data_IF_495064865144
#
_entry.id   IF_495064865144
#
_cell.length_a   1.000
_cell.length_b   1.000
_cell.length_c   1.000
_cell.angle_alpha   90.00
_cell.angle_beta   90.00
_cell.angle_gamma   90.00
#
_symmetry.space_group_name_H-M   'P 1'
#
loop_
_entity.id
_entity.type
_entity.pdbx_description
1 polymer ?
#
# COMPACT_ATOMS: atom_id res chain seq x y z
N UNK A 1 31.45 -27.76 -56.14
CA UNK A 1 30.61 -26.81 -56.22
C UNK A 1 30.01 -27.28 -54.57
N UNK A 2 30.43 -27.28 -53.95
CA UNK A 2 29.17 -27.66 -52.66
C UNK A 2 28.41 -26.99 -51.55
N UNK A 3 27.20 -26.64 -51.89
CA UNK A 3 26.18 -26.17 -51.38
C UNK A 3 26.09 -25.93 -49.90
N UNK A 4 26.29 -25.19 -49.03
CA UNK A 4 26.20 -25.30 -47.65
C UNK A 4 24.88 -24.72 -47.67
N UNK A 5 23.57 -25.50 -47.02
CA UNK A 5 22.36 -25.08 -46.61
C UNK A 5 22.03 -24.71 -44.93
N UNK A 6 22.22 -23.27 -45.23
CA UNK A 6 22.08 -22.90 -43.81
C UNK A 6 20.82 -22.87 -43.65
N UNK A 7 20.38 -23.98 -42.32
CA UNK A 7 19.17 -23.74 -41.59
C UNK A 7 19.33 -22.70 -40.96
N UNK A 8 18.25 -21.72 -41.13
CA UNK A 8 18.24 -20.87 -40.31
C UNK A 8 17.26 -21.10 -38.79
N UNK A 9 17.19 -21.38 -38.05
CA UNK A 9 16.39 -21.66 -37.06
C UNK A 9 15.50 -20.69 -36.52
N UNK A 10 14.15 -20.51 -37.04
CA UNK A 10 13.95 -19.69 -36.68
C UNK A 10 13.24 -20.15 -34.67
N UNK A 11 13.34 -19.11 -33.65
CA UNK A 11 13.61 -19.44 -32.52
C UNK A 11 12.20 -19.04 -32.25
N UNK A 12 10.93 -18.96 -32.78
CA UNK A 12 9.68 -18.91 -32.16
C UNK A 12 9.52 -19.06 -30.85
N UNK A 13 10.81 -17.54 -30.78
CA UNK A 13 10.01 -17.40 -28.91
C UNK A 13 8.35 -17.59 -28.44
N UNK A 14 7.77 -18.69 -28.23
CA UNK A 14 6.22 -18.23 -27.44
C UNK A 14 6.87 -17.78 -26.34
N UNK A 15 6.35 -15.95 -26.29
CA UNK A 15 6.08 -15.53 -25.67
C UNK A 15 4.47 -15.81 -24.75
N UNK A 16 4.32 -16.99 -24.17
CA UNK A 16 3.01 -17.33 -23.58
C UNK A 16 3.00 -16.01 -22.21
N UNK A 17 2.09 -15.09 -22.94
CA UNK A 17 2.18 -13.53 -22.21
C UNK A 17 1.07 -14.34 -21.21
N UNK A 18 1.77 -14.40 -20.01
CA UNK A 18 0.79 -14.54 -18.75
C UNK A 18 -0.39 -13.53 -19.25
N UNK A 19 -1.54 -13.51 -18.84
CA UNK A 19 -2.66 -13.17 -18.56
C UNK A 19 -2.30 -11.60 -17.67
N UNK A 20 -2.30 -10.75 -18.54
CA UNK A 20 -1.85 -9.43 -17.47
C UNK A 20 -3.51 -8.87 -17.23
N UNK A 21 -3.87 -8.61 -16.01
CA UNK A 21 -4.75 -7.82 -15.13
C UNK A 21 -4.97 -6.94 -16.03
N UNK A 22 -5.83 -5.88 -16.30
CA UNK A 22 -5.50 -4.41 -16.61
C UNK A 22 -4.74 -3.88 -15.35
N UNK A 23 -3.81 -3.58 -15.48
CA UNK A 23 -2.92 -2.56 -14.77
C UNK A 23 -3.54 -1.38 -14.61
N UNK A 24 -3.73 -0.92 -13.35
CA UNK A 24 -4.98 0.79 -12.73
C UNK A 24 -3.50 1.72 -12.61
N UNK A 25 -3.89 2.85 -12.86
CA UNK A 25 -3.28 3.91 -11.82
C UNK A 25 -4.12 4.98 -11.10
N UNK A 26 -4.14 5.25 -9.73
CA UNK A 26 -4.77 6.47 -9.09
C UNK A 26 -4.01 7.03 -8.72
N UNK A 27 -4.63 8.35 -8.90
CA UNK A 27 -4.11 9.45 -8.36
C UNK A 27 -4.81 10.31 -7.15
N UNK A 28 -4.06 9.79 -5.90
CA UNK A 28 -4.66 10.03 -4.26
C UNK A 28 -4.90 11.91 -4.19
N UNK A 29 -4.22 12.32 -5.19
CA UNK A 29 -3.90 14.34 -4.36
C UNK A 29 -3.27 14.18 -3.47
N UNK A 30 -3.51 15.16 -2.38
CA UNK A 30 -2.89 15.43 -0.95
C UNK A 30 -4.01 14.09 0.05
N UNK A 31 -3.47 13.33 0.67
CA UNK A 31 -4.16 12.60 1.47
C UNK A 31 -4.96 13.05 2.58
N UNK A 32 -5.70 11.96 3.19
CA UNK A 32 -6.40 12.43 4.47
C UNK A 32 -5.59 12.55 5.69
N UNK A 33 -5.62 13.70 6.63
CA UNK A 33 -4.81 13.23 7.67
C UNK A 33 -5.67 12.81 8.77
N UNK A 34 -6.97 12.66 8.80
CA UNK A 34 -8.13 12.39 9.46
C UNK A 34 -8.23 10.85 9.40
N UNK A 35 -7.49 9.91 10.82
CA UNK A 35 -7.72 8.30 10.83
C UNK A 35 -9.07 7.63 10.42
N UNK A 36 -10.38 9.09 10.64
CA UNK A 36 -11.42 8.25 10.66
C UNK A 36 -12.35 8.19 9.43
N UNK A 37 -11.44 9.12 8.09
CA UNK A 37 -11.96 9.51 7.02
C UNK A 37 -10.41 9.09 6.31
N UNK A 38 -9.81 7.86 6.14
CA UNK A 38 -9.08 7.89 5.18
C UNK A 38 -8.90 8.29 3.73
N UNK A 39 -7.91 7.82 3.33
CA UNK A 39 -8.18 8.36 1.88
C UNK A 39 -8.15 7.06 0.72
N UNK A 40 -9.16 6.49 0.26
CA UNK A 40 -9.08 5.07 0.08
C UNK A 40 -9.78 5.07 -1.48
N UNK A 41 -9.31 3.86 -1.89
CA UNK A 41 -10.07 3.30 -3.45
C UNK A 41 -9.60 1.86 -3.64
N UNK A 42 -11.38 1.70 -4.61
CA UNK A 42 -11.14 0.08 -4.49
C UNK A 42 -10.77 -0.13 -6.12
N UNK A 43 -9.86 -1.32 -6.43
CA UNK A 43 -9.50 -1.55 -7.74
C UNK A 43 -10.08 -3.06 -7.78
N UNK A 44 -10.62 -2.99 -9.09
CA UNK A 44 -11.41 -4.37 -9.83
C UNK A 44 -10.27 -4.58 -11.11
N UNK A 45 -10.03 -6.39 -10.64
CA UNK A 45 -9.19 -6.72 -11.68
C UNK A 45 -9.60 -7.75 -12.16
N UNK A 46 -9.31 -8.29 -14.04
CA UNK A 46 -9.91 -9.53 -14.18
C UNK A 46 -8.70 -10.84 -13.66
N UNK A 47 -9.24 -11.68 -14.51
CA UNK A 47 -7.90 -12.51 -13.86
C UNK A 47 -6.23 -13.07 -14.32
N UNK A 48 -5.56 -12.85 -13.44
CA UNK A 48 -4.39 -12.91 -13.86
C UNK A 48 -3.41 -12.07 -12.80
N UNK A 49 -2.20 -11.81 -13.16
CA UNK A 49 -1.13 -10.84 -12.52
C UNK A 49 -1.61 -9.71 -12.58
N UNK A 50 -1.63 -8.23 -11.65
CA UNK A 50 -1.82 -7.45 -11.63
C UNK A 50 -0.46 -6.25 -11.23
N UNK A 51 -0.82 -5.26 -11.48
CA UNK A 51 0.64 -3.86 -11.27
C UNK A 51 0.08 -2.58 -11.23
N UNK A 52 -0.56 -2.56 -9.96
CA UNK A 52 -1.01 -1.61 -9.91
C UNK A 52 -0.33 0.38 -9.16
N UNK A 53 -0.11 1.31 -9.56
CA UNK A 53 0.72 2.13 -9.17
C UNK A 53 -0.73 3.33 -8.46
N UNK A 54 0.38 4.33 -7.28
CA UNK A 54 -0.94 4.98 -6.72
C UNK A 54 -0.28 6.42 -6.18
N UNK A 55 -0.12 7.65 -7.16
CA UNK A 55 0.21 8.64 -6.46
C UNK A 55 -0.23 9.20 -5.55
N UNK A 56 0.66 9.96 -4.53
CA UNK A 56 -0.26 11.14 -3.84
C UNK A 56 1.08 11.66 -3.20
N UNK A 57 0.32 12.76 -2.37
CA UNK A 57 1.19 13.39 -1.71
C UNK A 57 0.74 13.78 0.01
N UNK A 58 1.42 13.36 0.87
CA UNK A 58 1.42 13.33 2.53
C UNK A 58 1.76 14.87 2.59
N UNK A 59 0.89 15.49 3.76
CA UNK A 59 1.24 17.14 4.27
C UNK A 59 1.95 16.51 5.52
N UNK A 60 2.12 15.19 6.35
CA UNK A 60 3.20 15.11 7.70
C UNK A 60 3.97 14.00 7.14
N UNK A 61 4.96 13.86 7.56
CA UNK A 61 5.63 12.56 7.62
C UNK A 61 5.29 11.52 8.14
N UNK A 62 4.35 11.00 7.88
CA UNK A 62 3.52 9.66 8.61
C UNK A 62 2.38 9.35 7.62
N UNK A 63 2.55 8.02 7.72
CA UNK A 63 2.16 7.08 6.21
C UNK A 63 1.55 6.06 7.32
N UNK A 64 0.23 6.20 7.20
CA UNK A 64 -0.58 4.80 8.20
C UNK A 64 -0.82 4.17 6.42
N UNK A 65 -1.23 2.80 6.03
CA UNK A 65 -1.59 1.82 5.10
C UNK A 65 -2.27 0.96 5.00
N UNK A 66 -2.95 0.19 4.61
CA UNK A 66 -3.62 -0.75 4.37
C UNK A 66 -3.99 -0.76 3.27
N UNK A 67 -3.57 -2.74 2.56
CA UNK A 67 -4.17 -2.90 1.45
C UNK A 67 -4.75 -4.38 1.91
N UNK A 68 -5.98 -4.74 1.57
CA UNK A 68 -6.94 -5.34 2.10
C UNK A 68 -7.98 -6.04 0.43
N UNK A 69 -7.95 -7.64 0.21
CA UNK A 69 -8.89 -8.50 -0.03
C UNK A 69 -9.84 -8.22 -0.39
N UNK A 70 -10.90 -7.93 -0.94
CA UNK A 70 -12.06 -8.06 -1.02
C UNK A 70 -12.97 -8.85 -1.13
N UNK A 71 -13.41 -9.44 0.12
CA UNK A 71 -14.19 -11.10 -0.43
C UNK A 71 -15.85 -10.78 -0.42
N UNK A 72 -16.18 -10.76 -1.81
CA UNK A 72 -17.81 -10.84 -1.89
C UNK A 72 -18.11 -11.96 -1.75
N UNK A 73 -19.24 -12.63 -0.91
CA UNK A 73 -19.89 -13.86 -0.96
C UNK A 73 -21.32 -13.62 -1.88
N UNK A 74 -21.50 -13.74 -2.60
CA UNK A 74 -22.87 -13.30 -3.76
C UNK A 74 -23.41 -14.91 -3.41
N UNK A 75 -24.01 -15.09 -2.93
CA UNK A 75 -25.12 -16.93 -2.42
C UNK A 75 -24.37 -18.17 -2.71
N UNK A 76 -23.45 -17.89 -1.71
CA UNK A 76 -22.39 -19.15 -1.53
C UNK A 76 -20.96 -18.98 -2.46
N UNK A 77 -20.82 -17.79 -3.46
CA UNK A 77 -19.76 -17.90 -4.53
C UNK A 77 -18.99 -16.69 -4.23
N UNK A 78 -17.66 -17.48 -3.69
CA UNK A 78 -16.62 -16.48 -3.67
C UNK A 78 -16.54 -15.75 -4.94
N UNK A 79 -16.81 -14.00 -5.58
CA UNK A 79 -16.81 -13.67 -5.97
C UNK A 79 -15.21 -12.72 -6.54
N UNK A 80 -14.18 -12.95 -5.39
CA UNK A 80 -13.25 -12.43 -5.56
C UNK A 80 -12.23 -13.14 -4.85
N UNK A 81 -11.05 -13.40 -5.47
CA UNK A 81 -9.71 -13.89 -4.78
C UNK A 81 -8.54 -13.45 -5.44
N UNK A 82 -8.10 -12.56 -4.91
CA UNK A 82 -6.70 -11.78 -5.30
C UNK A 82 -5.54 -12.38 -3.81
N UNK A 83 -5.16 -13.41 -4.60
CA UNK A 83 -3.81 -13.61 -3.89
C UNK A 83 -2.58 -13.29 -4.00
N UNK A 84 -1.67 -13.21 -2.84
CA UNK A 84 -0.24 -12.60 -2.69
C UNK A 84 -0.09 -11.37 -3.11
N UNK A 85 -1.50 -10.26 -2.72
CA UNK A 85 -1.19 -9.09 -2.45
C UNK A 85 -0.47 -8.27 -1.58
N UNK A 86 0.69 -7.72 -2.28
CA UNK A 86 1.76 -6.96 -1.55
C UNK A 86 1.72 -5.15 -2.68
N UNK A 87 2.52 -4.36 -1.45
CA UNK A 87 2.74 -3.29 -1.73
C UNK A 87 3.87 -2.78 -1.42
N UNK A 88 4.60 -2.47 -2.08
CA UNK A 88 5.67 -1.39 -1.77
C UNK A 88 5.39 0.20 -2.00
N UNK A 89 6.07 0.85 -1.58
CA UNK A 89 6.45 2.44 -0.84
C UNK A 89 7.52 2.91 -1.26
N UNK A 90 7.54 4.36 -2.27
CA UNK A 90 8.47 4.41 -3.00
C UNK A 90 8.43 6.11 -2.42
N UNK A 91 9.49 7.18 -2.22
CA UNK A 91 9.16 8.52 -3.06
C UNK A 91 9.76 9.01 -3.96
N UNK A 92 8.79 10.23 -4.32
CA UNK A 92 9.28 10.46 -5.34
C UNK A 92 7.50 10.28 -6.10
N UNK A 93 7.32 10.32 -7.89
CA UNK A 93 5.84 9.89 -8.63
C UNK A 93 6.29 8.80 -8.96
N UNK A 94 5.64 8.18 -9.82
CA UNK A 94 5.80 6.75 -10.11
C UNK A 94 6.67 6.94 -11.73
N UNK A 95 6.95 8.21 -12.08
CA UNK A 95 7.26 8.31 -12.92
C UNK A 95 9.11 8.29 -13.09
N UNK A 96 9.44 8.80 -11.58
CA UNK A 96 10.63 9.17 -11.51
C UNK A 96 10.85 9.04 -9.19
N UNK A 97 11.03 7.93 -9.16
CA UNK A 97 10.95 7.18 -8.02
C UNK A 97 12.54 7.43 -7.24
N UNK A 98 12.62 7.97 -6.17
CA UNK A 98 13.83 8.54 -5.53
C UNK A 98 14.28 8.13 -4.70
N UNK A 99 13.32 6.61 -4.12
CA UNK A 99 13.71 5.61 -3.00
C UNK A 99 12.73 5.25 -2.43
N UNK A 100 13.03 3.66 -1.58
CA UNK A 100 12.10 2.67 -1.29
C UNK A 100 11.92 2.85 0.49
N UNK A 101 10.47 2.76 0.86
CA UNK A 101 10.38 2.64 2.43
C UNK A 101 9.91 1.36 2.62
N UNK A 102 9.93 -0.28 1.73
CA UNK A 102 9.61 -1.01 1.95
C UNK A 102 8.51 -1.68 1.63
N UNK A 103 8.22 -3.05 1.76
CA UNK A 103 7.31 -3.60 1.25
C UNK A 103 6.30 -4.69 2.57
N UNK A 104 5.64 -4.37 1.86
CA UNK A 104 4.45 -4.49 2.96
C UNK A 104 3.06 -5.67 1.92
N UNK A 105 2.54 -6.50 3.50
CA UNK A 105 1.47 -7.24 2.45
C UNK A 105 -0.11 -7.18 2.74
N UNK A 106 -0.88 -7.03 1.57
CA UNK A 106 -2.55 -6.91 1.69
C UNK A 106 -2.95 -8.32 2.47
N UNK A 107 -2.71 -8.58 4.00
CA UNK A 107 -3.62 -9.37 4.60
C UNK A 107 -4.43 -8.83 5.72
N UNK A 108 -5.06 -7.78 5.49
CA UNK A 108 -5.98 -6.86 6.06
C UNK A 108 -5.23 -6.26 7.83
N UNK A 109 -3.60 -6.02 7.57
CA UNK A 109 -3.00 -5.35 8.71
C UNK A 109 -2.93 -3.56 8.39
N UNK A 110 -2.96 -3.18 9.23
CA UNK A 110 -2.27 -1.45 8.74
C UNK A 110 -1.18 -1.27 9.31
N UNK A 111 -0.24 -1.09 8.46
CA UNK A 111 1.07 -0.50 8.47
C UNK A 111 1.30 0.76 8.72
N UNK A 112 2.46 0.86 9.56
CA UNK A 112 2.80 2.50 9.85
C UNK A 112 4.07 2.41 8.78
N UNK A 113 4.20 3.45 7.79
CA UNK A 113 5.40 3.24 7.25
C UNK A 113 6.94 4.56 7.33
N UNK A 114 7.65 4.19 7.80
CA UNK A 114 8.63 4.97 8.44
C UNK A 114 8.91 6.36 7.86
N UNK A 115 8.28 7.12 7.22
CA UNK A 115 8.09 8.39 6.64
C UNK A 115 9.40 9.39 7.01
N UNK A 116 9.71 10.16 7.02
CA UNK A 116 11.17 11.23 7.47
C UNK A 116 10.56 12.19 6.72
N UNK A 117 9.76 12.93 5.63
CA UNK A 117 9.62 14.18 5.03
C UNK A 117 8.16 14.33 4.50
N UNK A 118 7.46 14.90 4.67
CA UNK A 118 6.19 15.16 4.00
C UNK A 118 6.75 15.45 2.48
N UNK A 119 5.82 15.34 1.66
CA UNK A 119 5.96 15.49 0.39
C UNK A 119 5.40 14.54 -0.93
N UNK A 120 5.99 14.09 -1.89
CA UNK A 120 5.08 12.96 -3.05
C UNK A 120 5.89 12.04 -2.95
N UNK A 121 4.86 11.21 -2.99
CA UNK A 121 5.67 9.05 -2.70
C UNK A 121 4.27 8.30 -3.80
N UNK A 122 4.47 7.31 -4.07
CA UNK A 122 3.91 6.83 -4.96
C UNK A 122 4.42 5.43 -4.11
N UNK A 123 3.18 4.39 -4.11
CA UNK A 123 2.85 3.09 -3.86
C UNK A 123 2.90 2.27 -5.20
N UNK A 124 3.41 0.91 -5.39
CA UNK A 124 3.16 0.01 -6.44
C UNK A 124 2.74 -1.40 -5.71
N UNK A 125 1.32 -1.80 -5.45
CA UNK A 125 0.54 -2.58 -5.75
C UNK A 125 0.87 -3.81 -6.49
N UNK A 126 0.57 -4.98 -6.45
CA UNK A 126 0.89 -6.46 -7.10
C UNK A 126 0.13 -7.48 -6.29
N UNK A 127 -0.45 -7.83 -7.47
CA UNK A 127 -1.20 -9.33 -6.74
C UNK A 127 -1.74 -10.31 -7.43
N UNK A 128 -2.50 -11.26 -7.72
CA UNK A 128 -2.92 -11.93 -8.80
C UNK A 128 -4.20 -12.58 -8.91
N UNK A 129 -4.67 -12.37 -9.51
CA UNK A 129 -6.63 -13.17 -9.28
C UNK A 129 -6.46 -14.54 -9.76
N UNK A 130 -6.88 -15.38 -9.14
CA UNK A 130 -7.16 -16.99 -9.12
C UNK A 130 -8.76 -17.18 -9.01
N UNK A 131 -9.19 -18.25 -9.82
CA UNK A 131 -10.06 -18.98 -10.03
C UNK A 131 -11.00 -19.25 -10.99
N UNK A 132 -12.11 -19.39 -11.48
CA UNK A 132 -12.76 -19.36 -12.46
C UNK A 132 -13.47 -18.41 -12.60
N UNK A 133 -13.70 -17.64 -11.28
CA UNK A 133 -14.71 -15.58 -11.05
C UNK A 133 -13.32 -15.08 -12.14
N UNK A 134 -14.03 -14.09 -13.23
CA UNK A 134 -12.96 -13.65 -13.74
C UNK A 134 -12.77 -11.91 -13.22
N UNK A 135 -13.25 -11.90 -12.10
CA UNK A 135 -12.84 -10.66 -11.56
C UNK A 135 -12.13 -10.54 -9.98
N UNK A 136 -11.72 -9.88 -10.20
CA UNK A 136 -10.91 -9.70 -8.37
C UNK A 136 -10.80 -8.62 -7.65
N UNK A 137 -10.89 -8.19 -6.58
CA UNK A 137 -10.98 -6.65 -6.22
C UNK A 137 -10.08 -6.76 -4.90
N UNK A 138 -9.37 -5.50 -4.52
CA UNK A 138 -8.85 -5.14 -3.36
C UNK A 138 -9.12 -3.86 -3.14
N UNK A 139 -9.27 -3.37 -1.38
CA UNK A 139 -9.19 -1.85 -1.47
C UNK A 139 -7.80 -1.16 -0.32
N UNK A 140 -7.42 -0.62 -1.23
CA UNK A 140 -6.59 0.54 -0.59
C UNK A 140 -6.56 1.71 0.30
N UNK A 141 -6.42 1.98 1.61
CA UNK A 141 -6.54 3.20 2.38
C UNK A 141 -5.56 3.30 2.73
N UNK A 142 -5.05 4.92 2.61
CA UNK A 142 -4.28 5.46 2.68
C UNK A 142 -4.44 6.63 3.95
N UNK A 143 -3.71 7.27 4.75
CA UNK A 143 -3.98 8.23 6.16
C UNK A 143 -2.69 8.95 6.41
N UNK A 144 -2.41 10.11 6.17
CA UNK A 144 -1.32 10.95 6.86
C UNK A 144 -1.35 11.36 8.22
N UNK A 145 -1.55 10.55 9.29
CA UNK A 145 -1.79 10.77 10.64
C UNK A 145 -0.93 11.65 11.64
N UNK A 146 -1.36 12.59 11.98
CA UNK A 146 -0.30 13.32 12.43
C UNK A 146 -0.84 12.75 13.92
N UNK A 147 0.12 12.23 15.37
CA UNK A 147 0.15 12.23 16.79
C UNK A 147 -1.08 13.33 17.05
N UNK A 148 -2.19 12.66 17.36
CA UNK A 148 -3.18 13.76 18.35
C UNK A 148 -2.57 14.80 19.63
N UNK A 149 -2.81 16.12 19.47
CA UNK A 149 -2.17 16.65 20.37
C UNK A 149 -2.52 16.23 21.80
N UNK A 150 -3.74 15.65 21.70
CA UNK A 150 -4.16 15.20 22.83
C UNK A 150 -3.11 14.25 23.60
N UNK A 151 -2.85 13.38 22.79
CA UNK A 151 -1.67 12.37 23.42
C UNK A 151 -0.38 13.03 24.20
N UNK A 152 -0.21 13.83 23.31
CA UNK A 152 0.95 14.89 23.42
C UNK A 152 0.68 15.32 25.41
N UNK A 153 -0.92 16.15 25.20
CA UNK A 153 -1.15 16.69 26.13
C UNK A 153 -1.33 15.45 27.49
N UNK A 154 -1.64 14.77 27.58
CA UNK A 154 -1.97 13.73 28.62
C UNK A 154 -0.78 12.82 29.00
N UNK A 155 0.60 12.88 27.88
CA UNK A 155 1.85 12.38 28.81
C UNK A 155 2.62 13.69 29.19
N UNK A 156 2.12 14.99 29.03
CA UNK A 156 2.51 15.80 29.45
C UNK A 156 2.02 15.96 30.95
N UNK A 157 0.20 15.86 31.26
CA UNK A 157 -0.27 15.65 32.38
C UNK A 157 0.25 14.52 33.43
N UNK A 158 1.02 13.10 32.44
CA UNK A 158 0.97 12.42 33.31
C UNK A 158 2.54 12.67 34.34
N UNK A 159 3.46 13.24 33.52
CA UNK A 159 4.79 14.06 33.87
C UNK A 159 4.69 15.02 34.76
N UNK A 160 3.66 15.94 34.42
CA UNK A 160 2.97 17.18 35.79
C UNK A 160 2.63 16.29 36.80
N UNK A 161 2.30 15.49 36.58
CA UNK A 161 1.65 14.64 37.76
C UNK A 161 2.59 14.10 38.41
N UNK A 162 3.29 13.42 38.24
CA UNK A 162 4.15 12.70 38.91
C UNK A 162 5.41 13.84 39.71
N UNK A 163 5.76 14.82 38.61
CA UNK A 163 6.83 15.42 39.25
C UNK A 163 6.05 16.40 40.75
N UNK A 164 4.77 16.76 40.72
CA UNK A 164 4.01 17.51 41.53
C UNK A 164 3.77 16.28 43.05
N UNK A 165 3.70 15.33 42.58
CA UNK A 165 3.82 13.93 43.67
C UNK A 165 4.97 14.08 44.17
N UNK A 166 5.86 13.70 43.40
CA UNK A 166 7.55 13.71 43.70
C UNK A 166 7.84 15.24 44.88
N UNK A 167 7.72 16.33 44.51
CA UNK A 167 7.93 17.57 45.20
C UNK A 167 7.18 17.44 46.89
N UNK A 168 5.73 16.97 46.60
CA UNK A 168 4.86 17.08 47.64
C UNK A 168 5.69 15.97 48.50
N UNK A 169 6.38 14.80 48.03
CA UNK A 169 6.44 14.12 49.16
C UNK A 169 7.72 14.63 49.62
N UNK A 170 9.07 15.38 48.85
CA UNK A 170 10.02 16.16 49.50
C UNK A 170 9.81 16.89 50.96
N UNK A 171 8.61 17.68 50.81
CA UNK A 171 8.29 18.61 51.85
C UNK A 171 7.88 17.89 53.25
N UNK A 172 7.81 16.84 53.10
CA UNK A 172 6.91 16.29 54.19
C UNK A 172 7.59 15.35 55.06
N UNK A 173 9.31 15.44 54.18
CA UNK A 173 10.19 14.66 55.16
C UNK A 173 11.00 15.65 55.87
#
# INVERSE_FOLDING_TARGET
MKAKMIFASVLLALSAGAASADDQAWNAGVISTDPLHPSSHIFLHTSGGFTDTVDFVIPNPSLGTSANPLYLNLSGTLVTNVTNLAYTVFSGTSALPTGTYGTYWGDNTSYNVPLTVAGVYHIVVSGFVTGTDTQGAYGLALVSAVPEPETYAMMLLGIGMMGYVARRRQRRG
#
